data_IF_359073022689
#
_entry.id   IF_359073022689
#
_cell.length_a   1.000
_cell.length_b   1.000
_cell.length_c   1.000
_cell.angle_alpha   90.00
_cell.angle_beta   90.00
_cell.angle_gamma   90.00
#
_symmetry.space_group_name_H-M   'P 1'
#
loop_
_entity.id
_entity.type
_entity.pdbx_description
1 polymer ?
#
# COMPACT_ATOMS: atom_id res chain seq x y z
N UNK A 1 -25.91 -6.77 25.55
CA UNK A 1 -24.76 -6.21 25.68
C UNK A 1 -24.34 -6.28 24.46
N UNK A 2 -23.98 -5.61 24.00
CA UNK A 2 -22.99 -5.53 23.09
C UNK A 2 -21.48 -5.71 22.86
N UNK A 3 -21.38 -7.20 22.10
CA UNK A 3 -20.26 -7.65 22.06
C UNK A 3 -19.86 -7.50 20.81
N UNK A 4 -18.46 -7.38 20.46
CA UNK A 4 -18.03 -7.19 19.38
C UNK A 4 -16.63 -8.27 19.16
N UNK A 5 -16.33 -8.69 17.80
CA UNK A 5 -15.98 -9.95 17.97
C UNK A 5 -14.22 -9.45 18.20
N UNK A 6 -13.81 -9.94 19.39
CA UNK A 6 -12.45 -9.44 19.54
C UNK A 6 -11.13 -9.79 18.80
N UNK A 7 -11.64 -10.73 17.89
CA UNK A 7 -10.53 -11.35 16.82
C UNK A 7 -11.72 -11.42 15.40
N UNK A 8 -11.42 -11.32 14.29
CA UNK A 8 -11.95 -12.00 13.23
C UNK A 8 -12.21 -13.56 13.56
N UNK A 9 -13.39 -13.78 13.47
CA UNK A 9 -13.79 -15.43 13.73
C UNK A 9 -14.39 -16.33 12.57
N UNK A 10 -14.70 -15.82 11.83
CA UNK A 10 -15.56 -16.65 10.43
C UNK A 10 -14.37 -16.37 9.03
N UNK A 11 -13.99 -17.48 9.08
CA UNK A 11 -13.28 -17.82 7.69
C UNK A 11 -13.92 -16.96 5.96
N UNK A 12 -13.55 -16.56 5.60
CA UNK A 12 -14.08 -16.20 4.45
C UNK A 12 -14.24 -14.60 3.73
N UNK A 13 -15.16 -14.42 5.54
CA UNK A 13 -15.83 -13.10 5.75
C UNK A 13 -15.37 -11.86 5.62
N UNK A 14 -15.29 -11.31 5.23
CA UNK A 14 -14.31 -9.78 5.00
C UNK A 14 -14.65 -8.87 6.89
N UNK A 15 -13.40 -8.74 7.16
CA UNK A 15 -12.98 -8.66 8.78
C UNK A 15 -13.64 -7.28 8.94
N UNK A 16 -14.08 -6.05 7.58
CA UNK A 16 -14.86 -5.01 8.41
C UNK A 16 -16.28 -5.35 8.34
N UNK A 17 -17.18 -6.71 7.29
CA UNK A 17 -18.23 -6.67 8.17
C UNK A 17 -18.59 -7.22 9.14
N UNK A 18 -17.58 -8.27 9.68
CA UNK A 18 -17.37 -8.70 11.26
C UNK A 18 -17.67 -7.91 12.31
N UNK A 19 -16.70 -6.31 11.68
CA UNK A 19 -16.38 -5.86 12.89
C UNK A 19 -17.82 -4.93 12.96
N UNK A 20 -18.37 -4.24 11.71
CA UNK A 20 -19.64 -4.01 11.78
C UNK A 20 -20.90 -4.54 12.90
N UNK A 21 -20.97 -5.87 12.64
CA UNK A 21 -22.08 -6.42 13.14
C UNK A 21 -22.79 -6.29 14.46
N UNK A 22 -22.09 -5.58 15.71
CA UNK A 22 -22.48 -5.19 16.59
C UNK A 22 -23.39 -4.05 16.57
N UNK A 23 -22.65 -3.24 15.51
CA UNK A 23 -23.86 -2.28 15.10
C UNK A 23 -25.11 -2.06 13.95
N UNK A 24 -25.10 -2.89 13.59
CA UNK A 24 -26.34 -3.89 12.60
C UNK A 24 -27.53 -4.48 13.60
N UNK A 25 -26.97 -5.23 14.42
CA UNK A 25 -27.35 -5.32 15.46
C UNK A 25 -28.45 -4.32 16.16
N UNK A 26 -28.03 -2.91 16.19
CA UNK A 26 -28.65 -2.02 16.55
C UNK A 26 -29.67 -1.31 15.94
N UNK A 27 -30.06 -2.41 14.14
CA UNK A 27 -30.72 -1.91 13.64
C UNK A 27 -30.31 -0.38 12.64
N UNK A 28 -28.76 -0.29 12.55
CA UNK A 28 -28.03 0.32 11.94
C UNK A 28 -27.40 -0.42 11.13
N UNK A 29 -27.71 -0.18 9.97
CA UNK A 29 -27.47 -0.66 8.50
C UNK A 29 -26.16 -0.04 7.88
N UNK A 30 -24.81 -0.64 8.04
CA UNK A 30 -23.97 -0.84 7.21
C UNK A 30 -23.68 -1.04 5.94
N UNK A 31 -24.14 -0.29 5.09
CA UNK A 31 -23.80 -0.48 3.32
C UNK A 31 -22.35 -0.87 2.56
N UNK A 32 -22.02 0.55 2.74
CA UNK A 32 -20.47 0.43 2.84
C UNK A 32 -19.62 0.14 3.79
N UNK A 33 -18.35 -0.58 3.36
CA UNK A 33 -17.34 -1.20 4.06
C UNK A 33 -16.04 -0.55 3.89
N UNK A 34 -15.92 0.26 2.54
CA UNK A 34 -14.89 0.86 2.24
C UNK A 34 -14.09 1.85 3.38
N UNK A 35 -12.86 1.69 3.36
CA UNK A 35 -12.48 2.76 4.32
C UNK A 35 -12.15 4.03 3.83
N UNK A 36 -12.24 4.86 4.75
CA UNK A 36 -11.94 6.58 4.14
C UNK A 36 -10.87 7.14 5.25
N UNK A 37 -10.55 7.92 4.82
CA UNK A 37 -9.87 8.96 5.54
C UNK A 37 -10.02 10.49 5.05
N UNK A 38 -10.84 11.26 6.16
CA UNK A 38 -10.67 12.49 5.35
C UNK A 38 -9.53 13.51 6.16
N UNK A 39 -8.78 13.91 4.92
CA UNK A 39 -8.02 14.45 4.83
C UNK A 39 -8.53 16.31 5.18
N UNK A 40 -7.80 16.73 5.95
CA UNK A 40 -7.25 18.55 6.00
C UNK A 40 -6.97 19.23 4.54
N UNK A 41 -7.04 20.18 4.40
CA UNK A 41 -6.41 21.07 3.42
C UNK A 41 -4.91 21.46 4.20
N UNK A 42 -4.08 21.53 4.93
CA UNK A 42 -3.11 21.08 5.44
C UNK A 42 -2.35 20.15 5.25
N UNK A 43 -3.20 19.01 5.50
CA UNK A 43 -2.54 17.28 5.17
C UNK A 43 -2.50 16.84 3.58
N UNK A 44 -3.35 17.44 2.78
CA UNK A 44 -2.97 17.45 1.42
C UNK A 44 -2.17 18.60 0.73
N UNK A 45 -1.88 19.67 1.73
CA UNK A 45 -0.53 20.53 1.01
C UNK A 45 0.75 20.07 1.71
N UNK A 46 0.41 19.49 2.53
CA UNK A 46 2.04 18.71 2.93
C UNK A 46 2.13 17.64 2.29
N UNK A 47 1.24 16.68 1.64
CA UNK A 47 1.64 15.90 0.25
C UNK A 47 2.11 16.38 -0.60
N UNK A 48 1.09 17.92 -1.22
CA UNK A 48 1.26 18.14 -2.00
C UNK A 48 2.94 18.99 -2.39
N UNK A 49 3.61 19.36 -1.42
CA UNK A 49 4.56 19.80 -1.03
C UNK A 49 5.98 18.72 -0.98
N UNK A 50 5.70 17.67 -0.28
CA UNK A 50 6.06 16.68 -0.14
C UNK A 50 6.63 16.18 -1.08
N UNK A 51 5.66 16.05 -2.55
CA UNK A 51 5.76 15.16 -3.53
C UNK A 51 6.10 16.27 -4.45
N UNK A 52 6.36 17.64 -4.62
CA UNK A 52 6.47 18.93 -5.36
C UNK A 52 7.39 18.64 -6.52
N UNK A 53 8.91 18.20 -6.06
CA UNK A 53 9.89 17.21 -6.82
C UNK A 53 9.96 16.39 -7.90
N UNK A 54 8.99 15.29 -7.26
CA UNK A 54 8.74 14.01 -8.11
C UNK A 54 8.52 14.41 -9.62
N UNK A 55 9.02 13.35 -10.16
CA UNK A 55 8.11 13.22 -12.04
C UNK A 55 7.01 12.56 -11.70
N UNK A 56 5.81 12.64 -11.90
CA UNK A 56 4.72 11.68 -12.17
C UNK A 56 4.52 11.05 -13.14
N UNK A 57 4.00 9.86 -13.05
CA UNK A 57 3.23 9.03 -11.81
C UNK A 57 4.13 9.20 -10.44
N UNK A 58 3.90 8.98 -9.62
CA UNK A 58 4.71 8.54 -8.14
C UNK A 58 4.38 7.10 -7.90
N UNK A 59 5.51 6.54 -7.73
CA UNK A 59 5.53 5.23 -7.39
C UNK A 59 5.94 5.04 -5.44
N UNK A 60 4.60 4.90 -5.04
CA UNK A 60 4.64 4.75 -3.29
C UNK A 60 4.62 3.54 -2.89
N UNK A 61 6.04 2.85 -2.02
CA UNK A 61 6.02 1.49 -1.45
C UNK A 61 5.86 1.50 0.06
N UNK A 62 5.72 0.47 0.85
CA UNK A 62 6.05 -0.11 1.91
C UNK A 62 6.76 -1.41 2.36
N UNK A 63 7.85 -1.08 2.63
CA UNK A 63 8.45 -2.45 2.58
C UNK A 63 8.72 -3.42 3.47
N UNK A 64 7.89 -3.41 5.06
CA UNK A 64 7.87 -3.69 6.13
C UNK A 64 6.19 -3.74 6.65
N UNK A 65 5.97 -4.70 7.46
CA UNK A 65 4.56 -4.85 7.63
C UNK A 65 4.74 -5.35 9.17
N UNK A 66 3.62 -5.60 10.11
CA UNK A 66 3.19 -6.17 11.51
C UNK A 66 3.84 -7.68 11.72
N UNK A 67 4.14 -8.27 10.33
CA UNK A 67 5.07 -9.59 10.91
C UNK A 67 5.78 -9.81 9.51
N UNK A 68 7.44 -10.60 9.85
CA UNK A 68 8.13 -10.04 8.69
C UNK A 68 8.35 -11.09 7.80
N UNK A 69 6.99 -12.36 8.09
CA UNK A 69 6.36 -13.39 6.85
C UNK A 69 5.61 -13.04 6.29
N UNK A 70 4.88 -11.45 6.28
CA UNK A 70 4.48 -11.36 5.08
C UNK A 70 4.92 -10.17 4.99
N UNK A 71 6.37 -9.90 4.80
CA UNK A 71 7.27 -9.55 3.63
C UNK A 71 8.05 -9.98 2.64
N UNK A 72 7.55 -8.93 0.85
CA UNK A 72 7.87 -9.64 0.50
C UNK A 72 9.57 -9.59 0.10
N UNK A 73 10.22 -10.26 -0.38
CA UNK A 73 12.19 -10.25 0.31
C UNK A 73 12.84 -8.98 -0.70
N UNK A 74 13.07 -8.09 0.71
CA UNK A 74 14.40 -6.98 -0.08
C UNK A 74 14.78 -7.23 -1.32
N UNK A 75 15.25 -8.52 -1.69
CA UNK A 75 16.08 -8.75 -3.12
C UNK A 75 14.62 -8.19 -4.30
N UNK A 76 13.69 -8.10 -4.05
CA UNK A 76 12.77 -8.61 -5.08
C UNK A 76 12.11 -6.84 -4.98
N UNK A 77 12.50 -6.14 -3.90
CA UNK A 77 11.46 -4.91 -4.09
C UNK A 77 13.18 -4.24 -5.50
N UNK A 78 14.40 -4.86 -4.53
CA UNK A 78 15.42 -3.40 -5.60
C UNK A 78 15.65 -4.04 -7.29
N UNK A 79 15.02 -5.23 -7.32
CA UNK A 79 14.81 -5.95 -8.44
C UNK A 79 14.16 -5.46 -8.99
N UNK A 80 12.64 -5.38 -8.51
CA UNK A 80 11.58 -4.57 -9.51
C UNK A 80 12.15 -2.93 -9.78
N UNK A 81 13.00 -2.56 -8.48
CA UNK A 81 13.32 -0.44 -8.87
C UNK A 81 14.13 -0.62 -9.46
N UNK A 82 14.76 -1.78 -9.95
CA UNK A 82 16.52 -1.70 -10.61
C UNK A 82 15.97 -0.47 -11.69
N UNK A 83 17.57 0.26 -11.31
CA UNK A 83 18.02 1.36 -12.45
C UNK A 83 17.75 0.93 -13.95
N UNK A 84 17.99 0.12 -14.63
CA UNK A 84 17.61 -0.76 -15.59
C UNK A 84 15.71 -0.36 -16.32
N UNK A 85 15.23 -1.25 -14.94
CA UNK A 85 13.51 -0.90 -15.18
C UNK A 85 13.38 0.65 -15.14
N UNK A 86 13.40 1.53 -14.48
CA UNK A 86 13.31 3.26 -14.51
C UNK A 86 13.61 3.78 -15.27
N UNK A 87 14.98 3.55 -15.79
CA UNK A 87 15.22 3.89 -17.21
C UNK A 87 14.01 3.72 -18.22
N UNK A 88 13.56 2.50 -18.49
CA UNK A 88 12.66 1.58 -19.58
C UNK A 88 11.27 2.11 -19.20
N UNK A 89 10.78 2.73 -18.23
CA UNK A 89 9.25 2.97 -17.47
C UNK A 89 9.14 4.24 -17.64
N UNK A 90 9.55 4.91 -18.24
CA UNK A 90 9.85 7.00 -18.07
C UNK A 90 9.79 7.42 -17.09
N UNK A 91 10.77 6.52 -15.83
CA UNK A 91 10.93 7.21 -14.63
C UNK A 91 10.03 7.73 -13.93
N UNK A 92 9.21 6.72 -12.96
CA UNK A 92 8.30 7.02 -12.04
C UNK A 92 9.16 7.74 -11.08
N UNK A 93 8.90 8.83 -10.19
CA UNK A 93 9.46 8.61 -8.64
C UNK A 93 8.93 7.80 -8.09
N UNK A 94 9.66 7.38 -6.80
CA UNK A 94 9.79 6.53 -6.09
C UNK A 94 10.06 7.20 -4.53
N UNK A 95 8.69 6.93 -3.60
CA UNK A 95 8.57 6.90 -2.63
C UNK A 95 8.97 5.67 -1.67
N UNK A 96 9.60 5.56 -0.69
CA UNK A 96 9.69 5.21 -0.05
C UNK A 96 9.52 5.11 1.83
N UNK A 97 8.38 4.32 2.04
CA UNK A 97 7.64 4.62 3.60
C UNK A 97 8.29 3.54 4.56
N UNK A 98 8.16 4.10 5.48
CA UNK A 98 8.69 3.81 6.42
C UNK A 98 8.51 4.06 7.93
N UNK A 99 8.46 3.82 8.90
CA UNK A 99 7.79 3.85 10.18
C UNK A 99 9.34 3.55 10.84
N UNK A 100 8.89 3.24 12.59
CA UNK A 100 10.20 3.28 13.55
C UNK A 100 10.27 1.76 13.22
N UNK A 101 9.34 1.03 13.30
CA UNK A 101 9.71 -0.82 13.38
C UNK A 101 10.67 -1.17 11.54
N UNK A 102 11.00 -0.49 11.09
CA UNK A 102 11.45 -0.38 9.23
C UNK A 102 12.76 0.58 9.48
N UNK A 103 13.61 0.32 10.56
CA UNK A 103 14.53 1.53 10.31
C UNK A 103 15.65 0.52 9.84
N UNK A 104 16.29 -0.67 9.90
CA UNK A 104 17.15 -1.41 9.81
C UNK A 104 16.90 -1.88 7.86
N UNK A 105 15.55 -1.96 7.65
CA UNK A 105 15.40 -2.27 6.15
C UNK A 105 15.75 -1.49 5.37
N UNK A 106 14.85 0.26 5.92
CA UNK A 106 15.08 1.25 5.31
C UNK A 106 16.43 1.77 5.27
N UNK A 107 17.37 1.89 5.98
CA UNK A 107 18.83 2.11 6.08
C UNK A 107 19.10 1.00 5.12
N UNK A 108 19.18 -0.15 4.73
CA UNK A 108 19.70 -0.53 3.63
C UNK A 108 18.94 -0.51 2.35
N UNK A 109 17.60 -0.26 1.63
CA UNK A 109 17.12 0.47 0.53
C UNK A 109 17.82 1.76 0.37
N UNK A 110 18.13 3.05 1.51
CA UNK A 110 18.71 4.29 1.52
C UNK A 110 20.71 3.75 0.92
N UNK A 111 21.26 2.65 1.31
CA UNK A 111 22.41 2.29 0.91
C UNK A 111 22.57 1.63 -0.65
N UNK A 112 21.19 0.97 -0.70
CA UNK A 112 21.24 0.21 -2.47
C UNK A 112 20.53 1.32 -3.53
N UNK A 113 20.03 2.30 -3.17
CA UNK A 113 19.55 3.28 -4.15
C UNK A 113 20.01 4.67 -3.59
N UNK A 114 21.17 5.16 -3.40
CA UNK A 114 21.82 6.50 -2.86
C UNK A 114 22.07 6.69 -3.91
N UNK A 115 21.89 6.22 -5.35
CA UNK A 115 22.20 6.96 -6.52
C UNK A 115 21.10 7.00 -7.45
N UNK A 116 20.20 6.93 -7.03
CA UNK A 116 18.86 6.52 -7.83
C UNK A 116 17.82 8.18 -7.06
N UNK A 117 16.73 8.49 -7.82
CA UNK A 117 16.12 9.53 -7.08
C UNK A 117 14.49 8.73 -6.44
N UNK A 118 15.25 8.43 -5.19
CA UNK A 118 14.60 7.77 -3.76
C UNK A 118 13.97 8.81 -3.04
N UNK A 119 12.58 8.84 -2.68
CA UNK A 119 12.37 9.60 -1.49
C UNK A 119 12.08 8.84 -0.38
N UNK A 120 12.36 9.48 1.04
CA UNK A 120 12.32 8.17 2.05
C UNK A 120 11.68 9.15 3.03
N UNK A 121 9.66 8.77 2.87
CA UNK A 121 8.90 9.04 4.06
C UNK A 121 8.72 8.72 5.62
N UNK A 122 9.84 8.52 6.19
CA UNK A 122 10.16 8.35 7.52
C UNK A 122 9.49 9.23 8.61
N UNK A 123 8.68 8.11 9.34
CA UNK A 123 8.16 8.28 10.55
C UNK A 123 6.92 9.33 9.91
N UNK A 124 6.18 10.00 9.55
CA UNK A 124 4.79 10.95 8.95
C UNK A 124 4.19 10.41 9.98
N UNK A 125 3.49 11.67 10.09
CA UNK A 125 1.91 11.92 10.77
C UNK A 125 0.87 11.32 10.16
N UNK A 126 0.28 10.09 10.05
CA UNK A 126 -0.52 9.62 9.56
C UNK A 126 -1.68 10.10 8.36
N UNK A 127 -1.53 11.06 9.54
CA UNK A 127 -2.75 12.02 8.06
C UNK A 127 -1.59 12.61 6.98
N UNK A 128 -0.58 13.51 7.54
CA UNK A 128 0.24 13.86 6.50
C UNK A 128 0.68 12.92 5.40
N UNK A 129 1.09 11.35 5.87
CA UNK A 129 1.42 9.73 4.56
C UNK A 129 0.28 9.94 3.66
N UNK A 130 -1.08 9.75 4.57
CA UNK A 130 -2.53 9.99 3.48
C UNK A 130 -2.35 10.97 2.87
N UNK A 131 -1.83 12.10 2.68
CA UNK A 131 -1.94 13.32 1.95
C UNK A 131 -0.75 12.71 0.86
N UNK A 132 0.32 11.74 0.98
CA UNK A 132 1.19 11.41 0.13
C UNK A 132 0.56 10.52 -0.60
N UNK A 133 -0.05 9.49 -0.29
CA UNK A 133 -0.26 8.40 -0.67
C UNK A 133 -2.06 8.69 -2.25
N UNK A 134 -2.53 9.81 -1.67
CA UNK A 134 -4.00 10.38 -2.22
C UNK A 134 -3.34 10.52 -3.66
N UNK A 135 -1.85 11.41 -3.94
CA UNK A 135 -1.63 11.20 -5.33
C UNK A 135 -0.11 9.69 -5.61
N UNK A 136 -0.60 8.80 -5.02
CA UNK A 136 0.32 7.89 -5.54
C UNK A 136 -0.46 6.04 -6.18
N UNK A 137 0.00 6.10 -7.09
CA UNK A 137 0.32 4.31 -6.98
C UNK A 137 1.30 3.69 -6.10
N UNK A 138 0.47 3.49 -5.03
CA UNK A 138 1.15 2.71 -4.19
C UNK A 138 1.22 0.90 -3.97
N UNK A 139 2.02 0.72 -4.06
CA UNK A 139 2.18 -0.80 -3.50
C UNK A 139 2.92 -1.55 -1.90
N UNK A 140 2.14 -2.52 -1.80
CA UNK A 140 2.44 -2.87 0.03
C UNK A 140 2.23 -3.94 -0.16
N UNK A 141 2.12 -4.86 1.03
CA UNK A 141 1.68 -6.10 1.71
C UNK A 141 0.25 -5.93 2.20
N UNK A 142 -0.26 -7.18 2.89
CA UNK A 142 -1.21 -7.36 4.20
C UNK A 142 -0.71 -6.19 5.41
N UNK A 143 -0.96 -4.69 5.13
CA UNK A 143 -0.49 -4.40 6.39
C UNK A 143 -1.43 -2.66 6.56
N UNK A 144 -1.29 -2.17 7.97
CA UNK A 144 -1.97 -0.63 7.80
C UNK A 144 -1.48 0.36 7.36
N UNK A 145 -0.78 0.44 6.61
CA UNK A 145 -0.29 1.44 5.58
C UNK A 145 -0.89 1.10 4.67
N UNK A 146 -1.16 -0.12 3.86
CA UNK A 146 -1.96 -0.29 2.86
C UNK A 146 -3.43 -0.01 2.87
N UNK A 147 -3.82 -0.42 4.18
CA UNK A 147 -5.32 0.31 4.42
C UNK A 147 -5.55 1.70 4.25
N UNK A 148 -4.71 2.51 4.98
CA UNK A 148 -4.02 3.72 4.82
C UNK A 148 -4.41 4.26 3.54
N UNK A 149 -3.46 3.48 2.21
CA UNK A 149 -3.56 4.24 0.96
C UNK A 149 -4.35 3.91 0.64
N UNK A 150 -5.29 2.96 0.72
CA UNK A 150 -6.97 2.29 -0.03
C UNK A 150 -7.79 3.34 0.41
N UNK A 151 -7.57 3.59 1.87
CA UNK A 151 -9.00 4.37 1.99
C UNK A 151 -8.63 5.91 1.97
N UNK A 152 -6.86 6.48 1.49
CA UNK A 152 -6.65 7.66 0.93
C UNK A 152 -7.09 7.94 -0.85
N UNK A 153 -7.58 6.83 -1.27
CA UNK A 153 -8.21 7.18 -2.25
C UNK A 153 -6.47 6.55 -3.39
N UNK A 154 -5.71 6.04 -2.88
CA UNK A 154 -4.61 5.64 -3.53
C UNK A 154 -5.03 4.48 -4.72
N UNK A 155 -4.20 4.48 -5.94
CA UNK A 155 -4.25 2.84 -6.99
C UNK A 155 -3.60 2.48 -5.77
N UNK A 156 -4.04 1.22 -5.63
CA UNK A 156 -3.23 0.21 -4.81
C UNK A 156 -2.56 -1.39 -5.72
N UNK A 157 -1.86 -1.79 -5.53
CA UNK A 157 -1.09 -3.25 -5.75
C UNK A 157 -0.56 -3.95 -4.56
N UNK A 158 -1.86 -4.67 -3.63
CA UNK A 158 -1.24 -5.34 -2.87
C UNK A 158 -1.13 -7.08 -3.19
N UNK A 159 0.08 -7.13 -2.40
CA UNK A 159 1.22 -8.52 -2.73
C UNK A 159 0.40 -9.06 -0.92
N UNK A 160 -0.28 -10.23 -1.73
CA UNK A 160 -0.64 -11.39 -0.47
C UNK A 160 0.04 -12.24 -0.49
N UNK A 161 0.43 -12.60 0.80
CA UNK A 161 1.29 -14.15 1.24
C UNK A 161 0.42 -15.51 1.84
N UNK A 162 0.44 -15.76 3.29
CA UNK A 162 0.14 -16.54 3.73
C UNK A 162 -1.79 -15.77 4.25
N UNK A 163 -1.97 -14.34 4.32
CA UNK A 163 -3.22 -13.77 4.72
C UNK A 163 -4.03 -14.23 3.69
N UNK A 164 -5.84 -14.46 4.08
CA UNK A 164 -6.66 -14.45 2.89
C UNK A 164 -7.08 -12.67 2.60
N UNK A 165 -6.85 -13.08 0.92
CA UNK A 165 -7.44 -11.06 0.43
C UNK A 165 -8.71 -10.89 1.27
N UNK A 166 -9.57 -12.34 0.77
CA UNK A 166 -11.29 -11.92 1.08
C UNK A 166 -11.42 -10.97 2.39
N UNK A 167 -10.60 -11.44 3.12
CA UNK A 167 -10.68 -11.24 4.62
C UNK A 167 -10.19 -10.12 5.14
N UNK A 168 -9.21 -9.87 4.40
CA UNK A 168 -8.17 -8.96 4.92
C UNK A 168 -7.95 -7.43 4.47
N UNK A 169 -7.88 -7.95 2.61
CA UNK A 169 -7.75 -6.46 1.51
C UNK A 169 -8.53 -5.94 1.88
N UNK A 170 -8.29 -3.85 1.78
CA UNK A 170 -8.94 -3.38 2.27
C UNK A 170 -10.06 -2.84 0.70
N UNK A 171 -11.36 -2.42 1.02
CA UNK A 171 -12.05 -1.81 -0.14
C UNK A 171 -11.53 -0.88 -0.78
N UNK A 172 -11.26 -0.93 -2.41
CA UNK A 172 -10.71 0.16 -2.54
C UNK A 172 -11.37 -0.05 -4.14
N UNK A 173 -11.59 0.63 -5.34
CA UNK A 173 -12.12 0.41 -6.53
C UNK A 173 -10.96 0.38 -7.33
N UNK A 174 -9.87 0.78 -7.22
CA UNK A 174 -8.74 1.03 -8.29
C UNK A 174 -7.46 0.16 -7.31
N UNK A 175 -7.99 -0.98 -6.80
CA UNK A 175 -6.91 -1.67 -6.20
C UNK A 175 -6.59 -3.21 -7.65
N UNK A 176 -5.72 -3.71 -7.60
CA UNK A 176 -4.94 -5.45 -7.91
C UNK A 176 -4.41 -5.79 -6.84
N UNK A 177 -5.01 -7.39 -6.27
CA UNK A 177 -4.14 -8.03 -5.56
C UNK A 177 -3.56 -8.79 -6.34
N UNK A 178 -1.75 -9.31 -5.93
CA UNK A 178 -1.11 -9.82 -6.82
C UNK A 178 -0.60 -10.84 -5.62
N UNK A 179 -0.80 -12.52 -5.74
CA UNK A 179 -0.45 -13.27 -4.60
C UNK A 179 0.37 -14.53 -5.65
N UNK A 180 1.05 -15.19 -4.91
CA UNK A 180 1.56 -16.52 -5.23
C UNK A 180 0.88 -17.93 -5.07
N UNK A 181 1.11 -18.57 -6.22
CA UNK A 181 0.04 -19.62 -5.79
C UNK A 181 0.21 -20.55 -4.78
N UNK A 182 1.61 -20.42 -3.95
CA UNK A 182 2.05 -21.07 -3.34
C UNK A 182 1.77 -20.54 -1.90
N UNK A 183 0.97 -19.51 -1.84
CA UNK A 183 0.11 -18.36 -0.81
C UNK A 183 1.20 -17.95 0.21
N UNK A 184 2.85 -17.53 -0.57
CA UNK A 184 4.21 -17.47 0.09
C UNK A 184 4.84 -16.04 -0.50
N UNK A 185 4.86 -15.32 0.45
CA UNK A 185 5.59 -13.94 -0.41
C UNK A 185 7.14 -14.14 -1.08
N UNK A 186 7.94 -15.09 -0.37
CA UNK A 186 8.86 -15.08 -0.81
C UNK A 186 9.11 -15.98 -2.35
N UNK A 187 7.91 -16.15 -2.98
CA UNK A 187 7.89 -17.31 -4.16
C UNK A 187 7.33 -16.32 -4.95
N UNK A 188 6.74 -15.28 -4.60
CA UNK A 188 6.29 -14.17 -5.58
C UNK A 188 7.55 -13.46 -6.13
N UNK A 189 7.48 -13.94 -7.75
CA UNK A 189 8.63 -13.38 -8.46
C UNK A 189 8.33 -11.77 -8.45
N UNK A 190 9.10 -11.16 -9.44
CA UNK A 190 9.02 -9.89 -10.16
C UNK A 190 7.77 -9.36 -11.13
N UNK A 191 8.04 -10.56 -11.76
CA UNK A 191 7.20 -10.08 -13.46
C UNK A 191 5.57 -10.22 -13.15
N UNK A 192 4.88 -10.78 -12.16
CA UNK A 192 3.49 -10.51 -12.19
C UNK A 192 3.15 -8.90 -11.56
N UNK A 193 4.05 -8.52 -10.91
CA UNK A 193 4.10 -7.44 -10.15
C UNK A 193 4.49 -6.12 -11.00
N UNK A 194 5.37 -6.19 -11.72
CA UNK A 194 5.49 -5.42 -12.91
C UNK A 194 4.60 -5.10 -13.82
N UNK A 195 3.80 -6.36 -14.30
CA UNK A 195 2.69 -6.55 -14.96
C UNK A 195 1.79 -5.43 -14.35
N UNK A 196 1.04 -5.42 -13.32
CA UNK A 196 0.11 -4.89 -12.71
C UNK A 196 0.86 -3.35 -12.69
N UNK A 197 2.15 -3.20 -12.02
CA UNK A 197 2.24 -1.52 -12.21
C UNK A 197 2.44 -0.73 -13.28
N UNK A 198 2.93 -2.22 -14.77
CA UNK A 198 3.18 -1.23 -15.82
C UNK A 198 1.36 -1.19 -16.40
N UNK A 199 0.30 -1.37 -16.17
CA UNK A 199 -1.20 -1.38 -16.10
C UNK A 199 -1.21 0.51 -15.56
N UNK A 200 -1.15 -0.10 -14.74
CA UNK A 200 -1.59 1.01 -13.60
C UNK A 200 -0.66 2.73 -13.92
N UNK A 201 0.88 2.43 -14.52
CA UNK A 201 1.51 3.63 -14.88
C UNK A 201 0.55 4.15 -16.29
N UNK A 202 0.30 3.35 -17.28
CA UNK A 202 -0.39 3.35 -19.00
C UNK A 202 -2.10 4.07 -18.24
N UNK A 203 -2.74 3.95 -17.45
CA UNK A 203 -4.09 4.48 -16.58
C UNK A 203 -3.43 5.52 -16.39
N UNK A 204 -2.47 6.22 -15.77
CA UNK A 204 -2.48 7.25 -15.16
C UNK A 204 -1.79 8.23 -16.15
N UNK A 205 -1.23 7.42 -17.29
CA UNK A 205 -0.78 8.14 -18.44
C UNK A 205 -1.77 8.70 -19.10
N UNK A 206 -2.65 7.96 -19.02
CA UNK A 206 -3.98 8.44 -20.60
C UNK A 206 -5.26 8.73 -19.88
N UNK A 207 -5.25 9.58 -18.66
CA UNK A 207 -6.29 10.72 -17.97
C UNK A 207 -5.74 11.83 -18.12
N UNK A 208 -5.27 12.48 -19.04
CA UNK A 208 -4.68 13.62 -19.88
C UNK A 208 -5.60 14.07 -20.79
#
# INVERSE_FOLDING_TARGET
>A
MLGGPAKIVEPGSHAARQLARPIEELGIRVADLAEEIFLSEEDRQFGREFLRTPSQPIVAIHPGSGSKNKNWPLQNWTALFSREYWRVAKCPSLVVISGEADKAQTAQLEHIWKDQDVRFAKNLPLPHLAGVLEHSIFIGHDSGISHLAAAAGASCILLFGPTDPNVWAPRNENMQIVAAESGRLNDLGTAPVRAALSRFLRDASGTR
#
